data_IF_035359369142
#
_entry.id   IF_035359369142
#
_cell.length_a   1.000
_cell.length_b   1.000
_cell.length_c   1.000
_cell.angle_alpha   90.00
_cell.angle_beta   90.00
_cell.angle_gamma   90.00
#
_symmetry.space_group_name_H-M   'P 1'
#
loop_
_entity.id
_entity.type
_entity.pdbx_description
1 polymer ?
#
# COMPACT_ATOMS: atom_id res chain seq x y z
N UNK A 1 31.56 -32.76 17.50
CA UNK A 1 30.55 -31.11 17.46
C UNK A 1 31.06 -29.97 16.97
N UNK A 2 31.78 -29.37 17.78
CA UNK A 2 32.26 -27.26 17.51
C UNK A 2 33.50 -27.92 16.72
N UNK A 3 34.39 -29.41 17.05
CA UNK A 3 35.12 -29.13 15.79
C UNK A 3 34.91 -28.97 14.02
N UNK A 4 33.69 -29.65 13.99
CA UNK A 4 32.75 -29.98 12.89
C UNK A 4 32.29 -28.77 11.90
N UNK A 5 31.95 -27.58 12.63
CA UNK A 5 31.49 -26.29 12.57
C UNK A 5 32.32 -25.64 12.43
N UNK A 6 33.69 -25.86 13.12
CA UNK A 6 34.69 -24.91 12.53
C UNK A 6 35.11 -25.02 11.52
N UNK A 7 35.29 -25.75 10.58
CA UNK A 7 35.27 -26.01 9.27
C UNK A 7 34.16 -25.32 8.06
N UNK A 8 33.07 -24.61 8.73
CA UNK A 8 32.34 -23.96 8.36
C UNK A 8 32.66 -22.61 7.63
N UNK A 9 32.80 -22.06 6.27
CA UNK A 9 32.96 -21.01 5.92
C UNK A 9 31.72 -19.95 6.33
N UNK A 10 32.56 -18.70 6.73
CA UNK A 10 31.20 -17.41 6.93
C UNK A 10 30.83 -17.98 8.74
N UNK A 11 31.31 -18.18 9.46
CA UNK A 11 30.22 -18.85 10.76
C UNK A 11 31.40 -18.34 11.78
N UNK A 12 30.90 -17.71 12.72
CA UNK A 12 31.45 -17.48 13.92
C UNK A 12 30.83 -18.22 15.16
N UNK A 13 31.65 -19.12 15.38
CA UNK A 13 31.13 -20.03 16.78
C UNK A 13 31.99 -19.04 18.25
N UNK A 14 30.57 -19.11 18.72
CA UNK A 14 30.91 -18.18 20.01
C UNK A 14 30.66 -19.73 21.02
N UNK A 15 31.68 -19.16 22.29
CA UNK A 15 32.32 -19.68 23.70
C UNK A 15 31.34 -20.26 24.68
N UNK A 16 30.22 -19.45 24.14
CA UNK A 16 28.86 -19.45 25.26
C UNK A 16 28.25 -20.87 25.05
N UNK A 17 27.60 -21.72 25.65
CA UNK A 17 26.96 -22.85 25.45
C UNK A 17 26.24 -23.72 26.31
N UNK A 18 24.92 -23.78 26.22
CA UNK A 18 24.41 -23.53 27.37
C UNK A 18 23.83 -25.58 27.36
N UNK A 19 23.60 -26.24 28.17
CA UNK A 19 23.32 -27.73 28.05
C UNK A 19 22.07 -28.11 28.94
N UNK A 20 20.81 -28.73 28.21
CA UNK A 20 19.53 -28.51 29.15
C UNK A 20 19.67 -29.96 28.60
N UNK A 21 19.09 -31.06 29.88
CA UNK A 21 19.16 -32.53 29.85
C UNK A 21 17.45 -32.76 29.66
N UNK A 22 16.45 -31.84 30.18
CA UNK A 22 15.11 -32.41 29.96
C UNK A 22 14.34 -31.15 29.94
N UNK A 23 14.41 -30.06 30.84
CA UNK A 23 13.96 -28.78 31.18
C UNK A 23 14.90 -28.06 31.55
N UNK A 24 14.69 -27.19 31.12
CA UNK A 24 15.33 -25.59 31.85
C UNK A 24 15.58 -25.41 33.20
N UNK A 25 16.61 -24.85 33.78
CA UNK A 25 16.48 -25.14 35.38
C UNK A 25 16.61 -23.43 35.31
N UNK A 26 16.23 -22.86 36.74
CA UNK A 26 16.23 -21.29 36.76
C UNK A 26 17.82 -21.31 37.06
N UNK A 27 18.69 -22.53 37.82
CA UNK A 27 20.03 -21.85 37.79
C UNK A 27 20.52 -21.64 35.98
N UNK A 28 20.24 -21.77 34.93
CA UNK A 28 20.26 -22.58 33.84
C UNK A 28 20.36 -20.94 33.35
N UNK A 29 19.24 -19.96 33.98
CA UNK A 29 18.99 -18.52 33.05
C UNK A 29 19.94 -17.67 32.88
N UNK A 30 20.85 -17.70 33.46
CA UNK A 30 22.02 -16.99 33.26
C UNK A 30 22.98 -17.80 32.54
N UNK A 31 23.00 -18.55 32.19
CA UNK A 31 23.99 -18.85 31.48
C UNK A 31 23.06 -18.99 29.70
N UNK A 32 21.90 -19.41 29.73
CA UNK A 32 21.06 -18.65 28.65
C UNK A 32 21.30 -17.10 28.34
N UNK A 33 21.16 -16.10 29.33
CA UNK A 33 21.23 -14.77 29.07
C UNK A 33 22.56 -13.98 28.39
N UNK A 34 23.43 -14.96 29.09
CA UNK A 34 25.15 -14.61 28.43
C UNK A 34 24.98 -15.26 26.98
N UNK A 35 24.78 -16.37 27.12
CA UNK A 35 24.34 -16.73 25.76
C UNK A 35 23.54 -15.98 24.62
N UNK A 36 22.59 -15.34 25.03
CA UNK A 36 22.00 -14.50 24.10
C UNK A 36 22.56 -12.91 24.03
N UNK A 37 23.14 -12.18 25.07
CA UNK A 37 23.98 -11.16 25.12
C UNK A 37 24.62 -11.64 23.60
N UNK A 38 25.76 -13.03 24.08
CA UNK A 38 27.21 -12.76 23.16
C UNK A 38 26.32 -12.84 21.51
N UNK A 39 25.45 -13.62 21.05
CA UNK A 39 24.53 -13.39 20.15
C UNK A 39 24.72 -12.17 19.59
N UNK A 40 24.06 -12.00 20.46
CA UNK A 40 23.40 -9.86 19.92
C UNK A 40 24.47 -9.20 19.89
N UNK A 41 25.95 -9.38 20.80
CA UNK A 41 27.23 -8.52 20.71
C UNK A 41 27.76 -9.43 19.49
N UNK A 42 27.82 -10.77 18.38
CA UNK A 42 28.18 -11.11 17.34
C UNK A 42 27.34 -10.42 16.25
N UNK A 43 26.26 -10.12 16.53
CA UNK A 43 25.71 -9.73 15.33
C UNK A 43 26.58 -8.17 14.70
N UNK A 44 26.30 -8.27 12.79
CA UNK A 44 26.48 -6.33 12.78
C UNK A 44 25.70 -5.59 13.28
N UNK A 45 26.20 -4.71 14.21
CA UNK A 45 25.18 -3.43 14.77
C UNK A 45 25.14 -2.77 13.54
N UNK A 46 23.93 -2.29 13.05
CA UNK A 46 23.67 -0.97 12.23
C UNK A 46 24.29 0.25 12.84
N UNK A 47 25.09 0.34 11.81
CA UNK A 47 26.02 1.89 12.18
C UNK A 47 24.77 2.39 12.60
N UNK A 48 25.05 3.57 14.22
CA UNK A 48 24.43 4.24 14.74
C UNK A 48 24.00 5.35 13.72
N UNK A 49 22.72 5.83 13.49
CA UNK A 49 22.29 6.36 12.46
C UNK A 49 22.43 8.01 13.60
N UNK A 50 23.06 8.37 12.77
CA UNK A 50 23.47 10.16 13.29
C UNK A 50 22.36 10.70 12.79
N UNK A 51 21.43 10.73 13.74
CA UNK A 51 20.21 11.91 13.39
C UNK A 51 20.20 12.76 13.28
N UNK A 52 21.09 13.97 12.60
CA UNK A 52 21.44 15.28 12.72
C UNK A 52 19.79 16.09 12.16
N UNK A 53 19.67 16.82 13.36
CA UNK A 53 18.39 17.46 13.02
C UNK A 53 17.84 18.23 11.99
N UNK A 54 19.05 18.03 10.96
CA UNK A 54 18.97 18.46 9.98
C UNK A 54 19.07 17.76 8.15
N UNK A 55 19.02 15.98 8.80
CA UNK A 55 19.06 15.40 7.87
C UNK A 55 17.77 15.34 6.69
N UNK A 56 18.24 15.80 5.33
CA UNK A 56 16.93 15.95 4.13
C UNK A 56 16.07 14.17 4.07
N UNK A 57 15.04 14.47 4.23
CA UNK A 57 13.93 13.35 3.84
C UNK A 57 13.98 13.14 2.55
N UNK A 58 14.69 12.24 2.22
CA UNK A 58 14.66 11.74 0.99
C UNK A 58 13.55 11.20 0.38
N UNK A 59 12.81 11.32 -0.45
CA UNK A 59 11.63 11.46 -0.89
C UNK A 59 11.21 9.81 -2.07
N UNK A 60 12.42 9.30 -2.29
CA UNK A 60 12.80 7.98 -2.53
C UNK A 60 12.29 6.99 -1.61
N UNK A 61 12.65 7.00 -0.37
CA UNK A 61 12.63 5.88 1.01
C UNK A 61 11.26 5.79 0.96
N UNK A 62 9.99 6.53 0.58
CA UNK A 62 8.51 6.26 0.82
C UNK A 62 8.72 4.86 -0.08
N UNK A 63 8.99 5.16 -1.87
CA UNK A 63 9.02 4.02 -2.35
C UNK A 63 9.32 2.71 -2.25
N UNK A 64 10.23 2.48 -0.77
CA UNK A 64 10.24 1.49 -0.28
C UNK A 64 9.30 0.71 0.93
N UNK A 65 7.95 1.41 0.82
CA UNK A 65 6.60 0.97 1.86
C UNK A 65 6.17 -0.56 0.29
N UNK A 66 5.76 -1.45 0.73
CA UNK A 66 5.01 -2.35 0.28
C UNK A 66 3.59 -1.96 0.18
N UNK A 67 2.80 -1.12 -0.85
CA UNK A 67 1.88 -1.28 -1.32
C UNK A 67 1.05 -1.76 -1.71
N UNK A 68 -0.39 -1.99 -2.15
CA UNK A 68 -1.08 -2.79 -2.54
C UNK A 68 -1.38 -1.88 -3.86
N UNK A 69 -2.75 -1.89 -4.53
CA UNK A 69 -3.23 -0.72 -5.50
C UNK A 69 -4.67 -0.95 -5.54
N UNK A 70 -5.69 -0.02 -5.72
CA UNK A 70 -7.11 -0.07 -5.25
C UNK A 70 -7.83 0.58 -5.83
N UNK A 71 -8.79 0.32 -6.63
CA UNK A 71 -9.99 1.43 -6.60
C UNK A 71 -10.75 1.52 -5.63
N UNK A 72 -10.86 3.08 -5.32
CA UNK A 72 -11.76 3.45 -4.38
C UNK A 72 -13.05 3.66 -4.81
N UNK A 73 -14.50 3.70 -4.15
CA UNK A 73 -15.75 4.12 -4.79
C UNK A 73 -16.17 4.53 -3.65
N UNK A 74 -17.30 5.65 -4.40
CA UNK A 74 -18.15 6.16 -3.08
C UNK A 74 -19.34 6.41 -4.36
N UNK A 75 -20.14 7.01 -3.32
CA UNK A 75 -21.41 7.79 -3.75
C UNK A 75 -22.28 8.79 -2.97
N UNK A 76 -22.60 9.99 -3.56
CA UNK A 76 -23.55 10.71 -3.37
C UNK A 76 -24.81 11.07 -3.91
N UNK A 77 -25.77 10.80 -3.09
CA UNK A 77 -26.86 10.61 -4.12
C UNK A 77 -27.17 9.88 -5.21
N UNK A 78 -26.95 10.42 -6.56
CA UNK A 78 -27.10 9.85 -7.44
C UNK A 78 -25.45 9.66 -8.36
N UNK A 79 -24.70 10.63 -7.73
CA UNK A 79 -23.16 10.70 -8.22
C UNK A 79 -22.37 9.42 -7.74
N UNK A 80 -21.61 8.42 -8.50
CA UNK A 80 -21.05 7.56 -8.05
C UNK A 80 -19.89 8.14 -8.67
N UNK A 81 -18.66 7.69 -7.72
CA UNK A 81 -17.14 8.35 -8.38
C UNK A 81 -15.94 7.10 -8.14
N UNK A 82 -14.86 6.96 -8.48
CA UNK A 82 -13.62 5.77 -7.82
C UNK A 82 -12.46 6.53 -8.00
N UNK A 83 -11.52 6.33 -7.22
CA UNK A 83 -10.26 6.46 -7.84
C UNK A 83 -9.21 5.86 -7.38
N UNK A 84 -8.23 5.61 -7.84
CA UNK A 84 -6.51 5.14 -7.34
C UNK A 84 -6.11 5.35 -6.03
N UNK A 85 -5.84 4.31 -5.25
CA UNK A 85 -5.21 4.66 -3.97
C UNK A 85 -4.20 3.42 -3.79
N UNK A 86 -3.47 3.31 -2.74
CA UNK A 86 -2.40 2.59 -2.59
C UNK A 86 -2.58 2.32 -1.02
N UNK A 87 -3.12 3.28 -0.03
CA UNK A 87 -2.92 3.20 1.55
C UNK A 87 -4.41 2.36 2.01
N UNK A 88 -4.77 1.10 1.79
CA UNK A 88 -5.46 0.35 2.75
C UNK A 88 -4.52 -0.39 3.31
N UNK A 89 -5.31 -0.38 4.43
CA UNK A 89 -4.96 -1.25 5.64
C UNK A 89 -5.46 -2.11 6.55
N UNK A 90 -5.33 -3.25 6.81
CA UNK A 90 -6.18 -3.91 7.89
C UNK A 90 -5.59 -3.35 8.98
N UNK A 91 -6.27 -2.67 10.20
CA UNK A 91 -6.24 -1.89 11.62
C UNK A 91 -6.47 -3.32 12.75
N UNK A 92 -7.71 -3.95 12.44
CA UNK A 92 -8.24 -5.11 13.59
C UNK A 92 -8.39 -6.07 12.99
N UNK A 93 -8.59 -7.40 13.85
CA UNK A 93 -9.32 -8.16 13.10
C UNK A 93 -10.74 -8.66 13.93
N UNK A 94 -10.76 -8.09 14.78
CA UNK A 94 -12.40 -8.40 15.63
C UNK A 94 -12.79 -7.05 16.52
N UNK A 95 -13.22 -6.21 16.13
CA UNK A 95 -13.84 -6.11 14.72
C UNK A 95 -13.01 -5.70 13.37
N UNK A 96 -13.39 -6.52 12.54
CA UNK A 96 -12.82 -6.57 10.99
C UNK A 96 -12.78 -4.59 10.86
N UNK A 97 -11.99 -4.33 10.85
CA UNK A 97 -11.65 -2.69 10.45
C UNK A 97 -10.36 -2.42 9.40
N UNK A 98 -10.53 -1.42 8.72
CA UNK A 98 -9.65 -1.40 7.58
C UNK A 98 -9.43 0.36 7.97
N UNK A 99 -8.47 1.04 7.44
CA UNK A 99 -8.01 2.05 7.10
C UNK A 99 -7.81 2.62 5.49
N UNK A 100 -8.04 3.85 5.15
CA UNK A 100 -7.86 4.42 3.77
C UNK A 100 -7.53 6.05 4.19
N UNK A 101 -6.02 5.88 3.60
CA UNK A 101 -6.25 7.81 3.13
C UNK A 101 -5.92 8.17 2.09
N UNK A 102 -7.11 8.99 1.80
CA UNK A 102 -7.38 9.63 0.67
C UNK A 102 -6.83 11.45 0.57
N UNK A 103 -6.53 11.78 -0.65
CA UNK A 103 -6.11 13.02 -0.94
C UNK A 103 -6.75 13.90 -0.51
N UNK A 104 -6.99 15.40 -0.38
CA UNK A 104 -8.37 16.17 0.07
C UNK A 104 -8.53 16.72 -1.59
N UNK A 105 -7.57 17.08 -2.40
CA UNK A 105 -8.32 17.28 -3.94
C UNK A 105 -8.78 15.91 -4.42
N UNK A 106 -8.88 14.92 -3.93
CA UNK A 106 -9.62 13.91 -4.27
C UNK A 106 -11.38 14.24 -4.61
N UNK A 107 -12.28 13.65 -5.30
CA UNK A 107 -13.83 13.97 -5.46
C UNK A 107 -14.45 12.91 -4.23
N UNK A 108 -13.67 12.25 -4.01
CA UNK A 108 -14.00 10.63 -3.76
C UNK A 108 -14.09 10.65 -2.35
N UNK A 109 -12.97 11.70 -2.00
CA UNK A 109 -12.65 11.97 -0.15
C UNK A 109 -14.05 13.06 0.39
N UNK A 110 -14.28 13.88 -0.71
CA UNK A 110 -16.10 14.64 -0.12
C UNK A 110 -16.94 13.57 0.04
N UNK A 111 -16.96 12.80 -1.14
CA UNK A 111 -18.17 12.10 -1.42
C UNK A 111 -18.14 11.14 0.65
N UNK A 112 -16.95 10.24 0.72
CA UNK A 112 -16.84 9.94 1.95
C UNK A 112 -16.96 10.62 3.25
N UNK A 113 -16.46 11.79 3.53
CA UNK A 113 -16.81 12.83 4.26
C UNK A 113 -17.89 13.39 4.74
N UNK A 114 -19.07 13.14 3.62
CA UNK A 114 -20.28 13.24 3.63
C UNK A 114 -21.05 12.10 3.54
N UNK A 115 -21.00 10.89 3.34
CA UNK A 115 -21.97 9.49 3.63
C UNK A 115 -21.47 8.43 4.23
N UNK A 116 -19.83 8.58 4.67
CA UNK A 116 -19.49 7.61 5.42
C UNK A 116 -19.41 6.33 5.28
N UNK A 117 -19.62 5.83 3.34
CA UNK A 117 -19.14 5.16 3.54
C UNK A 117 -18.36 4.68 2.02
N UNK A 118 -17.87 3.67 1.53
CA UNK A 118 -16.98 3.25 0.29
C UNK A 118 -17.19 2.02 0.23
N UNK A 119 -16.43 1.51 -1.19
CA UNK A 119 -15.98 0.48 -1.12
C UNK A 119 -14.23 0.16 -1.35
N UNK A 120 -13.59 -0.52 -1.63
CA UNK A 120 -11.93 -0.59 -1.82
C UNK A 120 -12.31 -1.94 -2.55
N UNK A 121 -12.29 -1.88 -3.88
CA UNK A 121 -11.57 -2.93 -5.17
C UNK A 121 -9.79 -3.31 -5.06
N UNK A 122 -9.45 -4.42 -4.71
CA UNK A 122 -7.97 -4.80 -4.58
C UNK A 122 -7.64 -5.41 -6.02
N UNK A 123 -7.10 -4.49 -6.61
CA UNK A 123 -6.95 -4.75 -8.62
C UNK A 123 -5.83 -5.70 -8.16
N UNK A 124 -6.04 -6.78 -9.10
CA UNK A 124 -5.27 -8.12 -9.39
C UNK A 124 -4.20 -7.84 -10.27
N UNK A 125 -3.08 -8.30 -10.40
CA UNK A 125 -2.05 -8.01 -11.87
C UNK A 125 -2.14 -7.89 -13.00
N UNK A 126 -3.83 -8.54 -13.56
CA UNK A 126 -4.11 -8.50 -14.62
C UNK A 126 -4.93 -7.34 -15.08
N UNK A 127 -4.54 -6.10 -13.94
CA UNK A 127 -5.28 -4.91 -14.77
C UNK A 127 -4.86 -4.32 -15.26
N UNK A 128 -5.30 -3.61 -16.51
CA UNK A 128 -4.39 -3.12 -17.63
C UNK A 128 -4.61 -1.79 -16.95
N UNK A 129 -3.11 -0.90 -17.43
CA UNK A 129 -3.14 0.47 -17.75
C UNK A 129 -4.49 1.24 -18.18
N UNK A 130 -5.22 0.79 -18.96
CA UNK A 130 -6.53 1.84 -18.99
C UNK A 130 -7.69 1.82 -17.61
N UNK A 131 -6.88 0.80 -17.15
CA UNK A 131 -7.66 1.07 -15.67
C UNK A 131 -7.39 2.11 -14.74
N UNK A 132 -5.70 2.49 -14.72
CA UNK A 132 -5.07 3.64 -13.77
C UNK A 132 -5.49 4.54 -14.36
N UNK A 133 -5.44 4.86 -15.87
CA UNK A 133 -6.19 6.18 -16.87
C UNK A 133 -7.71 6.57 -16.33
N UNK A 134 -7.80 5.46 -16.28
CA UNK A 134 -9.77 5.83 -16.33
C UNK A 134 -10.10 6.21 -14.84
N UNK A 135 -9.64 5.26 -13.68
CA UNK A 135 -9.94 5.65 -12.21
C UNK A 135 -8.77 6.93 -11.95
N UNK A 136 -7.49 6.98 -12.02
CA UNK A 136 -6.59 7.53 -11.30
C UNK A 136 -6.31 8.74 -11.87
N UNK A 137 -6.38 8.93 -13.33
CA UNK A 137 -5.95 10.45 -14.52
C UNK A 137 -6.88 11.22 -14.83
N UNK A 138 -8.21 11.32 -14.30
CA UNK A 138 -9.31 11.90 -14.71
C UNK A 138 -9.66 12.31 -12.96
N UNK A 139 -10.39 13.48 -12.99
CA UNK A 139 -11.29 14.10 -11.87
C UNK A 139 -12.76 13.79 -11.92
N UNK A 140 -13.55 12.74 -11.09
CA UNK A 140 -14.60 12.43 -11.24
C UNK A 140 -15.75 13.88 -11.12
N UNK A 141 -14.97 15.06 -10.79
CA UNK A 141 -15.86 16.56 -10.91
C UNK A 141 -15.97 16.65 -12.09
N UNK A 142 -15.17 16.15 -13.51
CA UNK A 142 -15.41 16.47 -14.57
C UNK A 142 -15.79 15.31 -15.66
N UNK A 143 -15.64 14.43 -14.74
CA UNK A 143 -15.67 12.99 -15.80
C UNK A 143 -16.74 12.32 -15.01
N UNK A 144 -18.10 12.02 -15.41
CA UNK A 144 -18.57 10.44 -15.14
C UNK A 144 -17.78 9.19 -15.35
N UNK A 145 -17.20 8.84 -14.40
CA UNK A 145 -16.47 7.49 -14.40
C UNK A 145 -17.10 6.36 -14.67
N UNK A 146 -18.90 6.28 -13.92
CA UNK A 146 -19.79 5.37 -14.07
C UNK A 146 -20.80 5.55 -14.95
N UNK A 147 -20.78 6.25 -15.96
CA UNK A 147 -21.72 6.56 -17.24
C UNK A 147 -21.77 5.54 -18.13
N UNK A 148 -21.00 4.27 -18.44
CA UNK A 148 -21.30 3.34 -19.00
C UNK A 148 -21.42 2.13 -17.93
N UNK A 149 -21.79 2.48 -16.74
CA UNK A 149 -21.64 1.31 -15.74
C UNK A 149 -22.90 0.00 -15.74
N UNK A 150 -23.87 -0.22 -16.76
CA UNK A 150 -24.78 -0.46 -16.68
C UNK A 150 -24.84 -2.60 -15.72
N UNK A 151 -23.72 -2.69 -16.10
CA UNK A 151 -23.26 -4.05 -15.88
C UNK A 151 -22.29 -4.37 -14.60
N UNK A 152 -21.86 -3.07 -13.84
CA UNK A 152 -20.99 -2.74 -12.94
C UNK A 152 -22.05 -2.99 -11.52
N UNK A 153 -21.66 -4.24 -10.37
CA UNK A 153 -22.64 -4.41 -9.81
C UNK A 153 -21.87 -3.24 -7.91
N UNK A 154 -23.50 -2.92 -7.54
CA UNK A 154 -23.16 -2.57 -6.33
C UNK A 154 -23.58 -3.55 -4.78
N UNK A 155 -22.30 -2.96 -4.04
CA UNK A 155 -22.46 -3.77 -2.83
C UNK A 155 -23.46 -3.45 -2.11
N UNK A 156 -23.83 -4.22 -0.64
CA UNK A 156 -24.83 -3.78 -0.12
C UNK A 156 -25.26 -2.53 0.27
N UNK A 157 -24.27 -1.77 0.62
CA UNK A 157 -24.43 -0.57 1.05
C UNK A 157 -24.53 1.03 -0.32
N UNK A 158 -25.03 -0.17 -1.04
CA UNK A 158 -25.55 1.12 -2.29
C UNK A 158 -24.09 1.45 -3.31
N UNK A 159 -23.09 1.36 -2.81
CA UNK A 159 -21.40 2.25 -3.85
C UNK A 159 -21.43 0.87 -4.80
N UNK A 160 -20.98 1.34 -6.12
CA UNK A 160 -20.42 0.60 -6.69
C UNK A 160 -18.92 -0.10 -6.32
N UNK A 161 -18.46 -1.41 -6.84
CA UNK A 161 -17.42 -2.33 -6.61
C UNK A 161 -17.21 -3.11 -8.14
N UNK A 162 -15.39 -2.90 -8.99
CA UNK A 162 -15.35 -2.99 -9.64
C UNK A 162 -15.02 -4.55 -9.41
N UNK A 163 -15.92 -5.52 -10.54
CA UNK A 163 -15.63 -6.74 -10.18
C UNK A 163 -14.47 -7.34 -11.35
N UNK A 164 -14.02 -7.01 -11.76
CA UNK A 164 -13.45 -7.46 -13.18
C UNK A 164 -11.71 -6.75 -13.02
N UNK A 165 -10.53 -7.74 -13.14
CA UNK A 165 -9.36 -7.48 -12.72
C UNK A 165 -8.95 -6.91 -11.20
N UNK A 166 -9.80 -7.72 -10.21
CA UNK A 166 -9.95 -7.27 -8.93
C UNK A 166 -10.21 -8.93 -8.42
N UNK A 167 -8.99 -9.02 -7.48
CA UNK A 167 -8.76 -9.92 -6.62
C UNK A 167 -9.84 -10.21 -5.27
N UNK A 168 -10.07 -9.09 -4.59
CA UNK A 168 -11.09 -8.86 -3.79
C UNK A 168 -11.96 -7.32 -3.53
N UNK A 169 -12.97 -7.43 -3.08
CA UNK A 169 -13.51 -6.26 -2.96
C UNK A 169 -14.34 -6.46 -0.97
N UNK A 170 -13.94 -4.89 -0.53
CA UNK A 170 -14.33 -4.48 0.83
C UNK A 170 -15.64 -3.36 1.13
N UNK A 171 -16.55 -3.49 1.60
CA UNK A 171 -17.13 -2.59 2.37
C UNK A 171 -16.69 -1.62 3.59
N UNK A 172 -16.32 -0.35 3.62
CA UNK A 172 -16.38 0.48 4.64
C UNK A 172 -17.11 1.10 5.16
N UNK A 173 -17.65 0.86 6.39
CA UNK A 173 -18.44 2.16 7.07
C UNK A 173 -17.46 2.83 7.78
N UNK A 174 -17.54 4.32 7.90
CA UNK A 174 -16.56 5.10 8.46
C UNK A 174 -16.99 4.99 9.80
N UNK A 175 -15.92 5.17 10.73
CA UNK A 175 -16.04 4.83 12.11
C UNK A 175 -15.67 5.78 13.18
N UNK A 176 -14.30 6.19 12.18
CA UNK A 176 -13.38 7.55 12.53
C UNK A 176 -12.75 8.41 11.63
N UNK A 177 -12.62 9.71 11.62
CA UNK A 177 -11.55 10.39 10.78
C UNK A 177 -10.42 11.05 11.29
N UNK A 178 -9.35 11.14 10.74
CA UNK A 178 -8.62 12.11 11.28
C UNK A 178 -8.05 12.59 10.16
N UNK A 179 -8.22 14.31 10.11
CA UNK A 179 -7.33 15.15 8.91
C UNK A 179 -6.12 15.51 9.54
N UNK A 180 -5.56 15.31 8.30
CA UNK A 180 -3.90 15.53 8.12
C UNK A 180 -4.44 17.20 6.92
N UNK A 181 -2.61 17.35 6.87
CA UNK A 181 -2.73 18.59 5.72
C UNK A 181 -3.68 18.58 4.90
N UNK A 182 -2.81 17.59 3.63
CA UNK A 182 -3.06 16.76 2.10
C UNK A 182 -4.15 16.12 2.43
N UNK A 183 -4.10 14.55 3.70
CA UNK A 183 -5.12 13.75 3.36
C UNK A 183 -5.93 13.63 4.24
N UNK A 184 -7.06 13.17 4.02
CA UNK A 184 -7.95 12.72 5.24
C UNK A 184 -7.64 10.82 5.49
N UNK A 185 -7.25 10.36 6.37
CA UNK A 185 -7.59 9.20 7.31
C UNK A 185 -8.95 8.45 7.56
N UNK A 186 -9.74 8.03 7.00
CA UNK A 186 -10.70 7.18 7.63
C UNK A 186 -10.50 5.61 8.28
N UNK A 187 -10.95 5.32 9.24
CA UNK A 187 -10.58 4.03 9.82
C UNK A 187 -12.86 3.72 9.50
N UNK A 188 -12.81 2.74 9.56
CA UNK A 188 -14.47 1.78 8.83
C UNK A 188 -14.17 0.79 9.61
N UNK A 189 -15.04 0.04 9.94
CA UNK A 189 -15.66 -1.30 9.82
C UNK A 189 -16.04 -1.92 8.31
N UNK A 190 -15.49 -3.17 8.52
CA UNK A 190 -15.90 -3.69 7.11
C UNK A 190 -16.96 -4.47 7.37
N UNK A 191 -18.28 -3.87 6.58
CA UNK A 191 -19.50 -4.16 6.46
C UNK A 191 -19.67 -5.55 5.36
N UNK A 192 -19.01 -5.83 4.56
CA UNK A 192 -18.99 -6.81 3.33
C UNK A 192 -17.62 -7.06 2.80
N UNK A 193 -17.04 -8.26 2.75
CA UNK A 193 -16.15 -8.51 1.97
C UNK A 193 -16.09 -10.13 1.05
N UNK A 194 -15.60 -9.79 -0.03
CA UNK A 194 -15.39 -10.92 -1.33
C UNK A 194 -13.85 -11.22 -2.03
N UNK A 195 -13.53 -12.61 -1.98
CA UNK A 195 -12.56 -12.56 -2.83
C UNK A 195 -13.58 -13.01 -4.15
N UNK A 196 -13.01 -12.70 -5.20
CA UNK A 196 -13.77 -12.46 -6.68
C UNK A 196 -12.38 -13.51 -7.79
N UNK A 197 -11.15 -13.38 -7.19
CA UNK A 197 -10.29 -13.88 -8.63
C UNK A 197 -8.88 -14.30 -7.41
N UNK A 198 -8.73 -16.13 -8.53
CA UNK A 198 -7.19 -16.43 -8.15
C UNK A 198 -5.90 -15.20 -8.30
N UNK A 199 -6.22 -14.83 -9.28
CA UNK A 199 -5.27 -13.69 -9.98
C UNK A 199 -4.77 -13.22 -8.36
N UNK A 200 -3.29 -13.21 -8.53
CA UNK A 200 -2.38 -12.04 -7.25
C UNK A 200 -3.07 -10.68 -7.38
N UNK A 201 -2.88 -10.11 -5.62
CA UNK A 201 -3.15 -8.92 -5.83
C UNK A 201 -1.80 -8.02 -6.71
N UNK A 202 -2.38 -6.74 -7.30
CA UNK A 202 -1.52 -6.43 -7.82
C UNK A 202 -0.46 -5.16 -6.36
N UNK A 203 0.78 -5.56 -6.47
CA UNK A 203 1.46 -4.76 -5.75
C UNK A 203 2.06 -3.32 -6.39
N UNK A 204 2.35 -2.20 -5.76
CA UNK A 204 2.76 -0.73 -6.36
C UNK A 204 4.08 -1.13 -7.04
N UNK A 205 4.86 -2.33 -6.68
CA UNK A 205 6.13 -2.34 -7.50
C UNK A 205 5.94 -3.10 -8.73
N UNK A 206 4.89 -4.31 -8.52
CA UNK A 206 4.21 -4.67 -9.75
C UNK A 206 3.56 -4.12 -10.73
N UNK A 207 3.15 -3.20 -10.57
CA UNK A 207 2.70 -1.96 -11.87
C UNK A 207 3.49 -1.07 -12.34
N UNK A 208 4.59 -0.55 -11.44
CA UNK A 208 5.79 0.19 -12.04
C UNK A 208 6.45 -1.01 -13.13
N UNK A 209 6.79 -2.31 -12.79
CA UNK A 209 7.75 -2.83 -13.56
C UNK A 209 7.22 -3.79 -14.65
N UNK A 210 5.76 -3.82 -14.49
CA UNK A 210 4.75 -4.82 -15.56
C UNK A 210 3.91 -4.41 -16.27
N UNK A 211 2.97 -2.88 -15.67
CA UNK A 211 2.18 -2.43 -16.21
C UNK A 211 1.75 -0.68 -16.70
N UNK A 212 2.68 -0.43 -15.80
CA UNK A 212 3.21 1.06 -16.30
C UNK A 212 3.60 1.16 -17.72
N UNK A 213 3.69 2.25 -18.54
CA UNK A 213 4.20 2.47 -19.58
C UNK A 213 5.56 3.29 -19.03
N UNK A 214 6.61 2.40 -19.91
CA UNK A 214 7.86 2.75 -19.27
C UNK A 214 8.18 4.19 -20.51
N UNK A 215 9.13 5.04 -19.69
CA UNK A 215 9.03 6.34 -20.61
C UNK A 215 9.85 6.00 -22.03
N UNK A 216 9.46 5.92 -22.94
CA UNK A 216 9.94 5.63 -24.41
C UNK A 216 11.62 6.50 -24.36
N UNK A 217 12.56 5.70 -24.19
CA UNK A 217 13.64 6.06 -24.81
C UNK A 217 13.67 7.48 -25.80
N UNK A 218 13.78 8.54 -24.90
CA UNK A 218 13.39 10.13 -26.25
C UNK A 218 14.00 10.18 -27.21
N UNK A 219 13.37 9.46 -28.47
CA UNK A 219 13.59 10.47 -29.65
C UNK A 219 13.35 11.86 -29.28
N UNK A 220 13.64 12.81 -28.86
CA UNK A 220 13.04 14.42 -29.24
C UNK A 220 11.29 14.25 -29.01
N UNK A 221 11.02 13.90 -28.08
CA UNK A 221 9.42 14.30 -28.03
C UNK A 221 9.63 15.65 -27.32
N UNK A 222 9.10 16.77 -28.04
CA UNK A 222 8.13 18.15 -27.35
C UNK A 222 7.36 17.53 -26.36
N UNK A 223 7.29 17.71 -25.26
CA UNK A 223 6.38 17.39 -23.86
C UNK A 223 7.07 17.57 -22.52
N UNK A 224 6.06 18.21 -22.00
CA UNK A 224 6.12 17.60 -20.15
C UNK A 224 6.04 16.06 -19.58
N UNK A 225 7.32 15.42 -18.81
CA UNK A 225 7.33 14.29 -18.62
C UNK A 225 6.80 14.74 -16.75
N UNK A 226 6.12 14.16 -16.23
CA UNK A 226 5.47 13.82 -14.65
C UNK A 226 6.80 12.95 -14.62
N UNK A 227 7.42 13.51 -13.05
CA UNK A 227 8.30 12.72 -12.90
C UNK A 227 8.09 11.50 -12.16
N UNK A 228 7.02 11.59 -11.29
CA UNK A 228 6.06 10.59 -10.66
C UNK A 228 5.46 10.08 -11.17
N UNK A 229 4.31 10.18 -12.12
CA UNK A 229 3.67 8.87 -12.77
C UNK A 229 4.23 8.60 -14.03
N UNK A 230 5.35 9.65 -15.02
CA UNK A 230 6.00 9.23 -16.02
C UNK A 230 4.69 10.04 -17.44
N UNK A 231 3.18 10.13 -16.58
CA UNK A 231 2.91 10.45 -17.84
C UNK A 231 3.39 11.70 -18.85
N UNK A 232 3.59 11.84 -19.76
CA UNK A 232 3.41 13.04 -21.15
C UNK A 232 2.54 13.79 -21.11
N UNK A 233 3.02 14.73 -20.65
CA UNK A 233 1.76 16.16 -21.49
C UNK A 233 2.41 16.34 -22.74
N UNK A 234 2.00 16.66 -23.37
CA UNK A 234 1.88 17.30 -25.07
C UNK A 234 1.36 18.71 -25.33
N UNK A 235 1.13 19.25 -24.16
CA UNK A 235 0.34 20.63 -24.51
C UNK A 235 1.67 21.54 -24.55
N UNK A 236 1.53 23.15 -25.02
CA UNK A 236 2.93 23.82 -25.16
C UNK A 236 2.70 24.61 -23.63
N UNK A 237 1.82 24.52 -22.70
CA UNK A 237 2.15 25.26 -21.31
C UNK A 237 2.00 24.07 -20.36
N UNK A 238 2.65 24.18 -19.27
CA UNK A 238 2.34 23.38 -18.25
C UNK A 238 1.33 23.29 -17.41
N UNK A 239 0.21 22.66 -17.57
CA UNK A 239 -1.12 23.61 -16.71
C UNK A 239 -0.21 23.55 -15.22
N UNK A 240 -1.24 24.48 -14.19
CA UNK A 240 -0.63 24.91 -13.18
C UNK A 240 -1.00 23.85 -12.14
N UNK A 241 -1.84 22.83 -12.34
CA UNK A 241 -2.13 21.63 -11.25
C UNK A 241 -1.43 20.28 -11.61
N UNK A 242 -0.07 20.59 -12.66
CA UNK A 242 1.04 19.18 -13.49
C UNK A 242 1.17 19.20 -12.26
#
# INVERSE_FOLDING_TARGET
MRAEFQKLKNCTILDETVSIKSTLKESQLVDVDAMAQAIYDSMPKPAPAVHTADAPVEKNAFFSFSYGLFVLTARDGEKDNGCIINTVMQQTDTPKRISITVNKANYTCDMIKKTGVFNVSVLSQDAPFAMFQHYGFQSGRDVDKFADAKTTPRAINGVYYVPYCTKAFLSGKVVQTVEFETHVLFIADVTEARELSNVPAMTYSYYFENVKPKPAVLAEQKGWVCKICGYVYEGEDLPADF
#
